data_IF_403155596574
#
_entry.id   IF_403155596574
#
_cell.length_a   1.000
_cell.length_b   1.000
_cell.length_c   1.000
_cell.angle_alpha   90.00
_cell.angle_beta   90.00
_cell.angle_gamma   90.00
#
_symmetry.space_group_name_H-M   'P 1'
#
loop_
_entity.id
_entity.type
_entity.pdbx_description
1 polymer ?
#
# COMPACT_ATOMS: atom_id res chain seq x y z
N UNK A 1 -7.05 23.92 3.46
CA UNK A 1 -5.82 24.08 2.95
C UNK A 1 -5.63 22.31 2.83
N UNK A 2 -5.77 21.69 1.92
CA UNK A 2 -4.96 20.49 1.79
C UNK A 2 -3.23 20.40 2.08
N UNK A 3 -3.17 19.59 3.55
CA UNK A 3 -1.87 19.23 3.64
C UNK A 3 -1.28 17.89 2.52
N UNK A 4 -0.82 18.89 1.25
CA UNK A 4 -0.60 17.46 0.22
C UNK A 4 0.58 16.91 1.23
N UNK A 5 0.62 15.62 0.99
CA UNK A 5 1.68 14.60 2.25
C UNK A 5 2.69 14.18 0.68
N UNK A 6 3.79 14.32 1.06
CA UNK A 6 5.00 14.24 0.72
C UNK A 6 5.49 13.17 0.34
N UNK A 7 5.41 12.00 -0.27
CA UNK A 7 5.99 11.01 -0.56
C UNK A 7 7.77 10.72 -1.09
N UNK A 8 8.48 11.99 -1.40
CA UNK A 8 9.74 12.28 -2.13
C UNK A 8 10.80 11.76 -0.84
N UNK A 9 10.60 12.01 0.00
CA UNK A 9 11.57 11.10 1.09
C UNK A 9 11.70 9.62 1.16
N UNK A 10 10.49 8.87 0.38
CA UNK A 10 10.31 7.42 0.28
C UNK A 10 10.20 7.15 -1.14
N UNK A 11 10.63 7.98 -1.64
CA UNK A 11 10.90 7.62 -3.47
C UNK A 11 12.71 6.84 -3.54
N UNK A 12 12.57 5.76 -3.86
CA UNK A 12 13.49 4.98 -3.64
C UNK A 12 14.27 3.88 -2.65
N UNK A 13 13.32 4.11 -1.79
CA UNK A 13 13.45 3.26 -0.12
C UNK A 13 12.67 2.14 -0.34
N UNK A 14 13.05 0.78 -0.24
CA UNK A 14 12.42 -0.61 0.21
C UNK A 14 11.54 -0.62 0.86
N UNK A 15 10.40 -1.00 0.33
CA UNK A 15 9.37 -2.18 1.23
C UNK A 15 9.92 -3.10 1.96
N UNK A 16 9.59 -3.09 3.29
CA UNK A 16 10.38 -4.15 4.47
C UNK A 16 9.30 -4.86 5.05
N UNK A 17 8.14 -3.99 5.37
CA UNK A 17 6.91 -4.91 5.70
C UNK A 17 6.06 -4.09 5.40
N UNK A 18 4.68 -5.01 5.34
CA UNK A 18 3.19 -4.63 5.00
C UNK A 18 2.59 -5.72 6.13
N UNK A 19 1.43 -4.15 6.62
CA UNK A 19 0.94 -4.92 8.27
C UNK A 19 -0.36 -4.23 7.62
N UNK A 20 -1.23 -5.24 7.31
CA UNK A 20 -2.78 -5.03 7.00
C UNK A 20 -4.06 -5.47 8.08
N UNK A 21 -4.44 -4.12 8.47
CA UNK A 21 -5.94 -5.42 9.47
C UNK A 21 -7.15 -4.63 8.95
N UNK A 22 -7.15 -6.28 8.49
CA UNK A 22 -8.72 -6.59 7.84
C UNK A 22 -10.16 -6.08 8.75
N UNK A 23 -10.97 -6.03 7.94
CA UNK A 23 -12.81 -5.63 8.23
C UNK A 23 -13.27 -6.96 8.56
N UNK A 24 -13.47 -7.71 9.36
CA UNK A 24 -13.83 -9.02 9.46
C UNK A 24 -15.21 -8.96 9.64
N UNK A 25 -15.90 -7.02 10.03
CA UNK A 25 -17.35 -7.33 9.98
C UNK A 25 -18.40 -7.40 8.80
N UNK A 26 -17.38 -7.18 7.76
CA UNK A 26 -17.81 -7.27 6.49
C UNK A 26 -17.80 -8.65 5.72
N UNK A 27 -18.80 -9.25 4.87
CA UNK A 27 -19.15 -10.26 4.13
C UNK A 27 -18.82 -10.21 2.67
N UNK A 28 -17.75 -9.41 2.60
CA UNK A 28 -17.49 -9.60 1.03
C UNK A 28 -16.57 -10.51 0.64
N UNK A 29 -16.88 -10.42 -1.00
CA UNK A 29 -15.38 -11.30 -1.87
C UNK A 29 -14.24 -10.42 -1.96
N UNK A 30 -14.50 -9.12 -1.37
CA UNK A 30 -13.39 -8.20 -1.48
C UNK A 30 -12.34 -7.97 -0.16
N UNK A 31 -11.27 -8.14 -0.61
CA UNK A 31 -10.22 -7.51 0.97
C UNK A 31 -10.30 -5.84 0.77
N UNK A 32 -11.22 -6.06 2.17
CA UNK A 32 -11.73 -4.62 3.11
C UNK A 32 -10.94 -4.51 4.43
N UNK A 33 -9.97 -3.36 4.63
CA UNK A 33 -9.08 -3.18 5.85
C UNK A 33 -9.33 -1.83 6.61
N UNK A 34 -9.53 -1.86 7.27
CA UNK A 34 -9.51 -0.33 8.14
C UNK A 34 -7.98 -0.02 8.82
N UNK A 35 -7.11 -0.58 8.55
CA UNK A 35 -5.63 0.08 8.33
C UNK A 35 -4.85 -0.48 7.45
N UNK A 36 -3.88 0.31 6.67
CA UNK A 36 -2.72 -0.33 5.84
C UNK A 36 -1.47 0.54 6.56
N UNK A 37 -0.86 -0.15 7.07
CA UNK A 37 0.60 0.16 7.26
C UNK A 37 1.64 -0.73 6.57
N UNK A 38 2.65 0.82 6.08
CA UNK A 38 3.94 -0.16 5.12
C UNK A 38 5.15 0.57 5.86
N UNK A 39 5.91 -0.28 5.85
CA UNK A 39 7.64 0.25 6.43
C UNK A 39 8.49 -0.34 5.47
N UNK A 40 9.18 0.87 5.34
CA UNK A 40 10.28 1.16 4.67
C UNK A 40 11.59 0.97 5.36
N UNK A 41 12.48 0.51 4.24
CA UNK A 41 13.82 0.59 4.80
C UNK A 41 14.42 1.81 5.16
N UNK A 42 15.22 2.06 6.06
CA UNK A 42 15.33 2.87 6.95
C UNK A 42 14.13 3.77 7.64
N UNK A 43 13.30 2.71 8.20
CA UNK A 43 12.08 2.94 9.23
C UNK A 43 11.38 3.97 9.07
N UNK A 44 10.67 4.68 8.21
CA UNK A 44 9.60 5.27 7.64
C UNK A 44 8.40 4.65 7.32
N UNK A 45 7.25 5.22 8.53
CA UNK A 45 5.63 4.49 8.42
C UNK A 45 4.97 5.21 7.39
N UNK A 46 4.56 4.85 6.82
CA UNK A 46 2.92 4.88 6.00
C UNK A 46 1.72 4.52 6.66
N UNK A 47 0.98 5.41 7.07
CA UNK A 47 -0.27 4.79 7.36
C UNK A 47 -1.36 5.29 6.97
N UNK A 48 -2.31 4.18 5.98
CA UNK A 48 -3.54 4.45 5.82
C UNK A 48 -4.87 3.89 6.40
N UNK A 49 -5.65 4.82 6.45
CA UNK A 49 -6.49 4.83 7.14
C UNK A 49 -8.11 5.23 7.10
N UNK A 50 -8.88 4.71 6.87
CA UNK A 50 -9.76 5.23 6.23
C UNK A 50 -10.88 6.59 7.18
N UNK A 51 -11.41 7.40 7.20
CA UNK A 51 -11.75 8.35 7.77
C UNK A 51 -13.64 7.99 7.67
N UNK A 52 -14.08 7.39 8.81
CA UNK A 52 -15.62 7.37 8.59
C UNK A 52 -16.31 8.22 8.50
N UNK A 53 -17.43 7.70 7.79
CA UNK A 53 -18.36 8.51 7.27
C UNK A 53 -18.24 9.37 5.73
N UNK A 54 -17.57 9.51 5.36
CA UNK A 54 -16.31 10.06 3.88
C UNK A 54 -15.86 9.07 3.49
N UNK A 55 -15.24 9.22 2.22
CA UNK A 55 -14.98 8.54 1.11
C UNK A 55 -13.45 8.97 1.17
N UNK A 56 -12.91 9.41 1.86
CA UNK A 56 -11.86 10.57 2.57
C UNK A 56 -10.25 9.18 2.92
N UNK A 57 -9.35 8.76 2.54
CA UNK A 57 -8.09 8.29 3.42
C UNK A 57 -7.21 9.19 4.23
N UNK A 58 -6.99 9.19 5.23
CA UNK A 58 -6.00 9.71 6.27
C UNK A 58 -4.77 9.16 6.07
N UNK A 59 -4.08 9.97 5.49
CA UNK A 59 -2.30 9.40 5.02
C UNK A 59 -1.92 9.87 6.42
N UNK A 60 -0.24 9.34 6.90
CA UNK A 60 0.37 9.73 8.04
C UNK A 60 1.66 9.07 7.30
N UNK A 61 2.69 9.97 7.25
CA UNK A 61 3.73 9.81 7.03
C UNK A 61 5.08 10.08 8.36
N UNK A 62 5.43 8.87 9.19
CA UNK A 62 6.18 9.38 10.45
C UNK A 62 7.52 8.77 10.14
N UNK A 63 8.60 9.68 10.15
CA UNK A 63 9.98 9.32 10.63
C UNK A 63 10.19 8.35 11.73
N UNK A 64 10.61 7.47 11.50
CA UNK A 64 11.14 6.57 12.89
C UNK A 64 11.66 7.84 13.88
N UNK A 65 11.01 7.42 14.96
CA UNK A 65 11.51 8.17 16.33
C UNK A 65 12.98 7.94 16.66
N UNK A 66 14.19 8.87 16.37
CA UNK A 66 15.17 9.22 17.20
C UNK A 66 15.10 8.51 18.25
N UNK A 67 15.57 7.65 19.19
CA UNK A 67 15.94 6.91 20.51
C UNK A 67 16.97 8.24 20.85
N UNK A 68 16.43 9.24 21.38
CA UNK A 68 17.16 10.10 22.33
C UNK A 68 16.48 10.89 23.02
N UNK A 69 15.42 10.74 23.45
CA UNK A 69 14.90 11.15 24.45
C UNK A 69 14.57 10.03 25.34
N UNK A 70 15.67 10.07 26.58
CA UNK A 70 15.08 9.85 27.09
C UNK A 70 14.06 10.30 28.74
N UNK A 71 13.17 9.59 28.44
CA UNK A 71 11.72 10.13 29.24
C UNK A 71 10.55 8.87 29.64
N UNK A 72 11.09 7.72 30.16
CA UNK A 72 10.17 7.04 30.27
C UNK A 72 9.20 6.40 29.46
N UNK A 73 10.06 5.75 28.37
CA UNK A 73 8.90 3.97 28.28
C UNK A 73 7.78 4.06 27.68
N UNK A 74 7.44 4.63 26.46
CA UNK A 74 6.17 3.73 25.57
C UNK A 74 6.42 4.20 24.01
N UNK A 75 7.06 4.59 23.50
CA UNK A 75 7.01 4.89 22.03
C UNK A 75 8.32 3.38 21.55
N UNK A 76 9.25 3.14 22.31
CA UNK A 76 10.15 2.35 21.18
C UNK A 76 10.23 0.89 21.56
N UNK A 77 8.55 0.53 22.32
CA UNK A 77 7.56 -0.37 22.06
C UNK A 77 6.92 -0.43 20.78
N UNK A 78 6.82 0.37 20.46
CA UNK A 78 5.37 0.55 18.94
C UNK A 78 6.14 -0.19 17.74
N UNK A 79 7.42 0.36 17.81
CA UNK A 79 7.77 0.19 16.27
C UNK A 79 8.42 -1.32 16.69
N UNK A 80 8.72 -1.93 17.78
CA UNK A 80 9.67 -3.53 18.04
C UNK A 80 8.44 -3.86 18.50
N UNK A 81 7.04 -4.06 19.34
CA UNK A 81 5.87 -4.85 19.48
C UNK A 81 5.18 -4.21 17.60
N UNK A 82 4.55 -3.04 17.05
CA UNK A 82 4.36 -3.75 15.79
C UNK A 82 5.03 -4.39 14.86
N UNK A 83 6.16 -4.76 14.63
CA UNK A 83 7.12 -5.61 14.21
C UNK A 83 6.97 -7.11 14.86
N UNK A 84 6.13 -7.05 15.99
CA UNK A 84 6.34 -8.34 16.96
C UNK A 84 4.81 -8.63 17.08
N UNK A 85 3.69 -8.06 16.92
CA UNK A 85 2.64 -7.93 17.26
C UNK A 85 1.72 -8.11 16.04
N UNK A 86 1.20 -9.04 15.45
CA UNK A 86 0.48 -9.53 14.24
C UNK A 86 0.92 -9.35 13.23
N UNK A 87 1.92 -9.84 13.01
CA UNK A 87 2.16 -11.15 11.69
C UNK A 87 0.77 -11.94 11.68
N UNK A 88 -0.47 -11.51 11.65
CA UNK A 88 -1.62 -12.27 11.16
C UNK A 88 -1.49 -13.11 10.32
N UNK A 89 -1.24 -14.48 10.71
CA UNK A 89 -1.19 -15.66 9.48
C UNK A 89 -2.39 -15.98 9.60
N UNK A 90 -2.90 -14.72 8.42
CA UNK A 90 -3.89 -15.02 7.51
C UNK A 90 -3.12 -15.31 5.83
N UNK A 91 -3.25 -16.75 5.92
CA UNK A 91 -3.14 -17.05 4.22
C UNK A 91 -3.18 -16.28 3.36
N UNK A 92 -4.62 -16.40 3.29
CA UNK A 92 -5.63 -15.78 2.25
C UNK A 92 -4.94 -14.39 1.73
N UNK A 93 -4.11 -13.64 1.88
CA UNK A 93 -4.11 -12.14 1.51
C UNK A 93 -2.07 -11.85 1.11
N UNK A 94 -1.49 -12.63 0.99
CA UNK A 94 -0.05 -12.78 0.70
C UNK A 94 0.16 -11.80 -0.73
N UNK A 95 -1.10 -11.58 -1.21
CA UNK A 95 -0.24 -10.71 -2.81
C UNK A 95 1.14 -9.66 -2.56
N UNK A 96 0.65 -9.14 -1.34
CA UNK A 96 2.04 -7.72 -1.08
C UNK A 96 3.04 -8.63 -0.96
N UNK A 97 3.31 -9.45 -0.47
CA UNK A 97 5.00 -10.23 -0.77
C UNK A 97 5.46 -10.27 -1.99
N UNK A 98 5.02 -10.28 -3.16
CA UNK A 98 5.89 -9.97 -4.02
C UNK A 98 6.20 -8.30 -4.19
N UNK A 99 6.08 -7.40 -3.84
CA UNK A 99 6.30 -6.22 -3.41
C UNK A 99 7.77 -6.27 -2.35
N UNK A 100 7.68 -6.82 -1.70
CA UNK A 100 9.26 -7.06 -0.85
C UNK A 100 10.68 -6.90 -1.20
N UNK A 101 11.08 -5.82 -0.94
CA UNK A 101 12.62 -5.85 -1.03
C UNK A 101 12.59 -4.64 -2.34
N UNK A 102 11.67 -4.94 -2.79
CA UNK A 102 11.29 -3.43 -3.90
C UNK A 102 11.30 -2.37 -3.67
N UNK A 103 11.96 -1.39 -4.56
CA UNK A 103 11.71 0.31 -4.32
C UNK A 103 10.91 1.03 -4.68
N UNK A 104 10.09 1.53 -3.91
CA UNK A 104 8.94 2.51 -4.25
C UNK A 104 9.94 3.21 -5.28
N UNK A 105 8.94 3.30 -6.60
CA UNK A 105 9.23 4.32 -7.64
C UNK A 105 8.65 5.68 -7.69
N UNK A 106 7.17 5.83 -7.46
CA UNK A 106 6.31 6.36 -7.39
C UNK A 106 4.98 6.09 -6.58
N UNK A 107 4.14 7.50 -6.61
CA UNK A 107 2.97 7.44 -5.76
C UNK A 107 1.72 8.23 -6.20
N UNK A 108 0.63 7.73 -6.39
CA UNK A 108 0.27 8.81 -7.00
C UNK A 108 -1.21 8.77 -5.79
N UNK A 109 -1.49 9.94 -5.16
CA UNK A 109 -2.79 10.54 -5.00
C UNK A 109 -3.64 10.88 -5.33
N UNK A 110 -5.05 10.40 -5.21
CA UNK A 110 -5.90 11.45 -5.97
C UNK A 110 -7.26 12.22 -5.32
N UNK A 111 -8.03 12.74 -5.80
CA UNK A 111 -9.07 13.42 -5.25
C UNK A 111 -10.30 12.97 -5.96
N UNK A 112 -11.46 12.72 -5.26
CA UNK A 112 -12.24 12.59 -5.61
C UNK A 112 -13.34 14.35 -6.17
N UNK A 113 -14.51 14.30 -6.30
CA UNK A 113 -15.43 15.56 -7.17
C UNK A 113 -15.81 16.70 -5.74
N UNK A 114 -15.11 15.89 -4.77
CA UNK A 114 -15.55 16.43 -3.16
C UNK A 114 -14.46 17.40 -2.46
N UNK A 115 -13.28 16.76 -3.43
CA UNK A 115 -12.12 17.30 -3.17
C UNK A 115 -11.19 16.40 -2.14
N UNK A 116 -11.50 14.99 -1.90
CA UNK A 116 -11.34 13.66 -0.78
C UNK A 116 -10.21 13.17 -1.21
N UNK A 117 -9.37 12.52 -0.72
CA UNK A 117 -8.15 11.84 -1.45
C UNK A 117 -8.44 10.70 -1.05
N UNK A 118 -9.31 10.01 -1.95
CA UNK A 118 -9.86 8.86 -2.10
C UNK A 118 -8.98 7.67 -2.46
N UNK A 119 -7.79 8.26 -3.29
CA UNK A 119 -7.09 6.46 -3.95
C UNK A 119 -5.79 6.78 -3.90
N UNK A 120 -5.19 6.64 -3.42
CA UNK A 120 -3.66 5.92 -3.66
C UNK A 120 -3.13 4.80 -4.20
N UNK A 121 -2.28 4.89 -4.81
CA UNK A 121 -1.79 4.06 -5.87
C UNK A 121 -0.28 3.95 -5.50
N UNK A 122 0.75 3.01 -5.54
CA UNK A 122 1.71 2.91 -5.37
C UNK A 122 2.83 1.68 -6.81
N UNK A 123 3.63 2.27 -7.09
CA UNK A 123 4.50 1.69 -7.67
C UNK A 123 5.88 0.96 -7.56
N UNK A 124 5.92 -0.29 -7.11
CA UNK A 124 7.53 -0.90 -6.89
C UNK A 124 8.10 -1.50 -7.84
N UNK A 125 9.36 -1.36 -7.75
CA UNK A 125 10.18 -1.84 -8.85
C UNK A 125 10.54 -1.09 -10.38
N UNK A 126 9.19 -0.55 -11.06
CA UNK A 126 9.24 -0.31 -11.74
C UNK A 126 8.37 0.90 -11.95
N UNK A 127 8.12 1.91 -13.00
CA UNK A 127 6.88 2.98 -13.43
C UNK A 127 5.53 2.39 -13.52
N UNK A 128 5.04 1.56 -13.12
CA UNK A 128 3.67 0.83 -13.35
C UNK A 128 3.17 0.65 -12.15
N UNK A 129 1.76 0.69 -11.78
CA UNK A 129 0.67 0.67 -10.58
C UNK A 129 1.09 -0.74 -10.27
N UNK A 130 1.42 -0.89 -9.02
CA UNK A 130 1.75 -2.20 -8.63
C UNK A 130 -0.06 -2.35 -7.38
N UNK A 131 -0.03 -1.63 -6.57
CA UNK A 131 -1.36 -2.07 -6.06
C UNK A 131 -2.12 -0.11 -5.67
N UNK A 132 -3.59 -0.54 -5.78
CA UNK A 132 -3.86 0.97 -5.28
C UNK A 132 -5.12 0.31 -4.06
N UNK A 133 -5.00 1.49 -2.97
CA UNK A 133 -6.56 1.56 -2.14
C UNK A 133 -6.79 2.49 -2.27
N UNK A 134 -8.44 2.19 -2.09
CA UNK A 134 -9.67 3.33 -2.12
C UNK A 134 -10.20 3.20 -0.91
N UNK A 135 -10.68 4.63 -0.51
CA UNK A 135 -11.90 4.97 0.79
C UNK A 135 -12.95 4.32 0.03
N UNK A 136 -13.53 3.39 0.86
CA UNK A 136 -15.53 3.59 0.43
C UNK A 136 -16.09 3.78 1.95
N UNK A 137 -16.56 4.32 2.29
CA UNK A 137 -16.97 4.59 3.38
C UNK A 137 -15.61 4.79 4.70
N UNK A 138 -15.91 3.17 5.41
CA UNK A 138 -15.39 3.17 6.51
C UNK A 138 -13.78 2.11 6.45
N UNK A 139 -14.32 1.48 5.45
CA UNK A 139 -12.75 0.80 4.72
C UNK A 139 -11.79 1.34 3.72
N UNK A 140 -10.78 0.62 3.28
CA UNK A 140 -9.51 0.64 2.31
C UNK A 140 -9.95 -0.72 1.41
N UNK A 141 -10.66 -0.50 0.18
CA UNK A 141 -10.64 -1.88 -0.68
C UNK A 141 -8.94 -1.43 -1.86
N UNK A 142 -8.44 -2.90 -1.97
CA UNK A 142 -7.27 -3.13 -2.24
C UNK A 142 -7.57 -3.45 -3.30
N UNK A 143 -6.82 -3.00 -4.68
CA UNK A 143 -6.73 -3.14 -6.11
C UNK A 143 -5.04 -3.65 -6.13
N UNK A 144 -4.68 -5.08 -6.88
CA UNK A 144 -3.47 -5.34 -7.23
C UNK A 144 -3.57 -5.43 -8.68
N UNK A 145 -2.41 -4.63 -9.27
CA UNK A 145 -2.18 -4.31 -10.87
C UNK A 145 -1.25 -5.26 -11.31
N UNK A 146 -2.02 -5.74 -12.60
CA UNK A 146 -1.26 -6.55 -13.54
C UNK A 146 -0.93 -6.20 -14.67
N UNK A 147 -0.08 -5.98 -15.27
CA UNK A 147 0.61 -5.33 -16.98
C UNK A 147 0.20 -5.83 -17.89
N UNK A 148 -1.04 -5.22 -18.74
CA UNK A 148 -1.34 -6.01 -19.95
C UNK A 148 -0.26 -6.19 -20.78
N UNK A 149 0.17 -7.24 -21.21
CA UNK A 149 1.08 -7.61 -22.13
C UNK A 149 0.52 -7.97 -23.71
N UNK A 150 1.44 -7.14 -24.47
CA UNK A 150 0.54 -7.46 -26.33
C UNK A 150 1.24 -8.99 -26.25
N UNK A 151 0.65 -10.15 -26.54
CA UNK A 151 0.21 -11.36 -27.13
C UNK A 151 2.04 -11.24 -28.36
N UNK A 152 3.37 -11.49 -27.77
CA UNK A 152 3.91 -12.48 -29.07
C UNK A 152 3.41 -12.95 -29.84
N UNK A 153 2.85 -12.64 -30.67
CA UNK A 153 1.82 -13.88 -32.14
C UNK A 153 3.27 -14.50 -32.83
N UNK A 154 3.96 -14.85 -32.54
CA UNK A 154 5.16 -15.56 -33.59
C UNK A 154 4.46 -16.39 -34.79
N UNK A 155 5.26 -15.79 -35.68
CA UNK A 155 5.09 -15.75 -37.43
C UNK A 155 5.23 -17.13 -37.84
N UNK A 156 5.45 -18.16 -36.69
CA UNK A 156 5.74 -19.71 -36.91
C UNK A 156 3.80 -20.13 -37.32
N UNK A 157 2.73 -19.07 -36.86
CA UNK A 157 1.39 -19.47 -37.32
C UNK A 157 0.85 -18.99 -38.82
N UNK A 158 1.06 -18.29 -39.49
CA UNK A 158 0.81 -17.87 -40.32
C UNK A 158 1.93 -18.35 -42.09
N UNK A 159 2.12 -19.73 -42.09
CA UNK A 159 2.42 -19.99 -43.03
C UNK A 159 1.15 -21.81 -43.44
N UNK A 160 0.51 -21.94 -42.04
CA UNK A 160 -1.15 -22.91 -42.76
C UNK A 160 -2.27 -22.63 -42.81
N UNK A 161 -2.02 -21.71 -43.66
CA UNK A 161 -3.44 -21.49 -44.47
C UNK A 161 -2.99 -21.07 -45.16
N UNK A 162 -2.00 -21.42 -46.59
CA UNK A 162 -2.01 -21.73 -47.88
C UNK A 162 -1.90 -22.94 -48.32
N UNK A 163 -2.66 -24.04 -48.22
CA UNK A 163 -2.85 -25.21 -49.27
C UNK A 163 -4.30 -25.44 -49.18
#
# INVERSE_FOLDING_TARGET
MNNLVDFSALIGTRLTVVNLIEDRDLSTDELCLTEAVLIFEERELVILTPLPETDEIEISINPPHDSNTFGNGSFCKLGSELVKAKFLNNEQSQWYRQFYGHKLQAVWVSENNQGYQDLITFAFGQLHPSFSLIAEGSVLKVFVHQQVRRRHISQDKLQTRQL
#
